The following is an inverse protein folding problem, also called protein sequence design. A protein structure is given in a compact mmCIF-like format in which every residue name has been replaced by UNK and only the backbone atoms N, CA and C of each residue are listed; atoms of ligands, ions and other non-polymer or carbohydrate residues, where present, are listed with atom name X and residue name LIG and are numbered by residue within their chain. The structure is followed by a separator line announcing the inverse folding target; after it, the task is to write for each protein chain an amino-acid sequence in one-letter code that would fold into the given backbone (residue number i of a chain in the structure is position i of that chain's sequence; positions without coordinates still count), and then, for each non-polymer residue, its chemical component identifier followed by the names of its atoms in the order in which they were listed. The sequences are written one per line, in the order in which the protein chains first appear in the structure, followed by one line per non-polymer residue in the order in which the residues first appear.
data_IF_710738636948
#
_entry.id   IF_710738636948
#
_cell.length_a   1.000
_cell.length_b   1.000
_cell.length_c   1.000
_cell.angle_alpha   90.00
_cell.angle_beta   90.00
_cell.angle_gamma   90.00
#
_symmetry.space_group_name_H-M   'P 1'
#
loop_
_entity.id
_entity.type
_entity.pdbx_description
1 polymer ?
#
# COMPACT_ATOMS: atom_id res chain seq x y z
N UNK A 1 23.31 34.23 -7.50
CA UNK A 1 21.68 34.00 -6.73
C UNK A 1 20.55 34.54 -6.85
N UNK A 2 20.71 34.55 -8.45
CA UNK A 2 19.19 35.31 -8.39
C UNK A 2 19.17 34.52 -10.39
N UNK A 3 19.11 33.58 -10.47
CA UNK A 3 19.22 32.72 -11.71
C UNK A 3 18.29 31.26 -11.28
N UNK A 4 18.17 31.20 -10.95
CA UNK A 4 17.60 29.73 -10.27
C UNK A 4 15.73 29.41 -9.61
N UNK A 5 15.57 30.51 -9.49
CA UNK A 5 13.96 31.16 -9.25
C UNK A 5 12.87 31.52 -10.46
N UNK A 6 13.36 31.33 -11.98
CA UNK A 6 12.62 31.83 -12.67
C UNK A 6 12.36 30.29 -13.83
N UNK A 7 11.93 29.16 -13.10
CA UNK A 7 11.30 27.88 -14.43
C UNK A 7 10.14 27.90 -13.59
N UNK A 8 9.30 28.51 -12.71
CA UNK A 8 7.99 27.99 -11.94
C UNK A 8 7.23 28.66 -13.43
N UNK A 9 6.20 27.48 -13.34
CA UNK A 9 5.08 27.34 -14.36
C UNK A 9 5.25 27.54 -16.05
N UNK A 10 5.88 27.19 -16.40
CA UNK A 10 5.27 26.22 -17.37
C UNK A 10 4.55 24.97 -17.13
N UNK A 11 3.05 24.85 -17.88
CA UNK A 11 2.87 23.57 -17.52
C UNK A 11 3.34 22.76 -18.45
N UNK A 12 3.99 22.33 -18.35
CA UNK A 12 4.97 20.87 -18.99
C UNK A 12 3.52 20.07 -19.27
N UNK A 13 3.24 19.96 -21.16
CA UNK A 13 1.53 19.73 -21.16
C UNK A 13 1.53 17.75 -21.05
N UNK A 14 2.56 17.52 -20.72
CA UNK A 14 2.52 16.27 -20.26
C UNK A 14 2.57 15.39 -19.00
N UNK A 15 2.59 16.33 -17.91
CA UNK A 15 2.88 16.14 -16.74
C UNK A 15 1.28 16.59 -15.97
N UNK A 16 0.34 15.67 -16.15
CA UNK A 16 -1.43 15.76 -16.17
C UNK A 16 -1.56 14.44 -15.09
N UNK A 17 -2.24 14.64 -14.18
CA UNK A 17 -2.72 13.51 -13.89
C UNK A 17 -4.32 13.08 -14.27
N UNK A 18 -5.27 11.94 -14.85
CA UNK A 18 -6.55 11.93 -14.83
C UNK A 18 -7.17 12.01 -13.33
N UNK A 19 -6.67 11.46 -12.07
CA UNK A 19 -7.70 12.00 -11.04
C UNK A 19 -7.40 13.17 -10.10
N UNK A 20 -6.51 13.76 -10.28
CA UNK A 20 -6.29 15.14 -9.41
C UNK A 20 -6.48 16.32 -10.90
N UNK A 21 -6.70 17.78 -10.42
CA UNK A 21 -6.67 18.62 -11.07
C UNK A 21 -5.30 19.17 -11.07
N UNK A 22 -4.23 18.94 -10.54
CA UNK A 22 -3.20 19.35 -10.34
C UNK A 22 -1.78 18.11 -10.54
N UNK A 23 -1.17 18.00 -11.40
CA UNK A 23 0.26 16.98 -11.01
C UNK A 23 0.71 17.54 -9.57
N UNK A 24 0.95 16.17 -8.90
CA UNK A 24 1.44 16.01 -7.59
C UNK A 24 2.77 16.56 -7.90
N UNK A 25 3.37 17.87 -6.83
CA UNK A 25 4.34 18.54 -6.62
C UNK A 25 5.53 17.47 -6.12
N UNK A 26 4.74 16.65 -5.29
CA UNK A 26 6.00 15.58 -4.57
C UNK A 26 7.12 15.19 -5.57
N UNK A 27 5.73 14.63 -6.90
CA UNK A 27 6.91 13.83 -7.98
C UNK A 27 8.11 14.67 -9.07
N UNK A 28 8.20 15.97 -8.87
CA UNK A 28 8.72 16.95 -9.26
C UNK A 28 10.57 17.03 -8.38
N UNK A 29 10.43 16.19 -7.33
CA UNK A 29 11.41 16.20 -6.28
C UNK A 29 12.66 15.12 -7.07
N UNK A 30 13.79 15.12 -6.47
CA UNK A 30 14.34 13.55 -7.06
C UNK A 30 14.23 12.36 -6.16
N UNK A 31 14.35 13.02 -4.79
CA UNK A 31 14.06 11.65 -3.52
C UNK A 31 12.62 11.78 -3.08
N UNK A 32 11.89 10.99 -3.31
CA UNK A 32 10.40 10.88 -2.76
C UNK A 32 10.43 9.83 -1.57
N UNK A 33 9.99 10.44 -0.90
CA UNK A 33 9.76 9.69 0.55
C UNK A 33 8.42 10.05 1.43
N UNK A 34 7.59 9.84 2.00
CA UNK A 34 6.29 9.60 2.85
C UNK A 34 6.70 11.34 3.41
N UNK A 35 7.05 11.82 3.94
CA UNK A 35 7.08 12.58 4.20
C UNK A 35 7.04 13.80 3.58
N UNK A 36 8.00 14.09 2.21
CA UNK A 36 8.01 14.58 1.10
C UNK A 36 6.36 14.76 0.44
N UNK A 37 6.09 12.96 0.49
CA UNK A 37 4.50 13.24 -0.09
C UNK A 37 3.24 13.89 0.95
N UNK A 38 3.58 13.89 2.25
CA UNK A 38 2.52 14.33 3.07
C UNK A 38 2.45 15.98 2.78
N UNK A 39 3.61 16.39 3.15
CA UNK A 39 3.90 17.58 2.61
C UNK A 39 3.75 18.57 1.45
N UNK A 40 3.91 18.12 0.34
CA UNK A 40 3.41 18.78 -1.03
C UNK A 40 1.72 18.25 -1.27
N UNK A 41 0.89 16.92 -0.66
CA UNK A 41 0.01 16.87 -0.71
C UNK A 41 -0.67 17.82 0.43
N UNK A 42 -0.18 18.34 1.08
CA UNK A 42 -0.44 19.55 2.07
C UNK A 42 -0.39 20.85 1.32
N UNK A 43 0.26 21.12 0.42
CA UNK A 43 0.28 22.02 -0.19
C UNK A 43 -0.27 21.77 -1.65
N UNK A 44 -0.68 20.51 -2.45
CA UNK A 44 -1.52 20.47 -3.59
C UNK A 44 -3.04 20.29 -2.98
N UNK A 45 -3.30 19.92 -1.98
CA UNK A 45 -5.18 20.20 -1.43
C UNK A 45 -5.28 21.52 -1.10
N UNK A 46 -4.28 22.26 -0.46
CA UNK A 46 -4.83 23.92 0.13
C UNK A 46 -5.87 23.28 0.81
N UNK A 47 -5.62 22.45 1.60
CA UNK A 47 -6.78 22.47 2.98
C UNK A 47 -6.52 23.46 4.35
N UNK A 48 -6.43 24.39 3.83
CA UNK A 48 -6.30 25.80 4.66
C UNK A 48 -5.59 25.71 5.96
N UNK A 49 -4.87 24.50 6.28
CA UNK A 49 -4.41 23.99 7.78
C UNK A 49 -5.14 23.19 8.55
N UNK A 50 -6.42 22.86 7.94
CA UNK A 50 -7.45 22.02 8.33
C UNK A 50 -7.37 20.63 7.84
N UNK A 51 -8.38 19.54 8.06
CA UNK A 51 -8.67 18.72 7.89
C UNK A 51 -9.82 19.03 6.43
N UNK A 52 -9.90 18.41 5.31
CA UNK A 52 -10.96 18.93 4.44
C UNK A 52 -11.66 17.20 4.02
N UNK A 53 -12.79 17.10 4.32
CA UNK A 53 -14.09 16.11 3.82
C UNK A 53 -15.14 16.94 2.92
N UNK A 54 -14.62 16.41 1.36
CA UNK A 54 -15.96 16.92 0.51
C UNK A 54 -15.46 18.33 0.66
N UNK A 55 -16.49 19.34 0.56
CA UNK A 55 -16.48 21.00 0.28
C UNK A 55 -16.39 21.28 1.59
N UNK A 56 -15.79 20.86 2.83
CA UNK A 56 -15.87 21.34 4.40
C UNK A 56 -14.85 20.76 5.07
N UNK A 57 -14.26 22.09 6.01
CA UNK A 57 -13.43 21.95 6.93
C UNK A 57 -13.75 21.76 8.05
N UNK A 58 -12.83 20.89 8.93
CA UNK A 58 -13.12 20.62 10.64
C UNK A 58 -11.62 20.95 11.25
N UNK A 59 -11.92 21.18 11.99
CA UNK A 59 -10.97 21.20 13.31
C UNK A 59 -10.93 19.57 14.39
N UNK A 60 -10.05 18.94 14.18
CA UNK A 60 -9.97 17.18 14.65
C UNK A 60 -9.46 17.55 15.75
N UNK A 61 -8.81 18.85 16.32
CA UNK A 61 -7.56 18.54 17.15
C UNK A 61 -7.68 18.02 18.34
N UNK A 62 -9.04 18.36 19.01
CA UNK A 62 -9.40 17.86 20.67
C UNK A 62 -9.57 16.61 19.72
N UNK A 63 -9.97 16.01 19.12
CA UNK A 63 -10.48 14.70 18.87
C UNK A 63 -9.17 13.79 18.66
N UNK A 64 -8.18 13.92 18.31
CA UNK A 64 -7.61 13.16 17.42
C UNK A 64 -6.90 11.91 18.43
N UNK A 65 -6.88 11.87 19.88
CA UNK A 65 -6.76 11.14 20.44
C UNK A 65 -7.84 10.15 21.18
N UNK A 66 -9.10 10.86 20.49
CA UNK A 66 -9.74 9.97 21.12
C UNK A 66 -10.59 9.18 19.92
N UNK A 67 -9.25 9.41 18.49
CA UNK A 67 -10.21 8.74 17.39
C UNK A 67 -10.27 7.29 16.88
N UNK A 68 -11.51 6.61 17.22
CA UNK A 68 -11.08 4.86 17.36
C UNK A 68 -10.10 4.17 16.46
N UNK A 69 -9.36 4.69 15.48
CA UNK A 69 -9.08 4.04 14.58
C UNK A 69 -7.56 4.42 14.94
N UNK A 70 -6.94 4.98 16.04
CA UNK A 70 -6.13 5.69 16.11
C UNK A 70 -5.51 7.18 15.58
N UNK A 71 -4.92 7.85 16.34
CA UNK A 71 -4.17 9.70 16.29
C UNK A 71 -3.14 9.51 15.40
N UNK A 72 -2.70 8.43 14.62
CA UNK A 72 -1.75 8.66 13.61
C UNK A 72 -1.86 9.21 12.60
N UNK A 73 -3.69 8.40 11.97
CA UNK A 73 -4.14 9.06 10.82
C UNK A 73 -4.35 10.14 10.56
N UNK A 74 -4.84 10.99 11.90
CA UNK A 74 -5.45 12.34 11.75
C UNK A 74 -3.95 13.28 12.35
N UNK A 75 -3.17 12.70 12.56
CA UNK A 75 -1.81 13.67 13.31
C UNK A 75 -0.64 13.55 11.92
N UNK A 76 -0.92 12.77 10.99
CA UNK A 76 0.10 12.54 9.91
C UNK A 76 -0.99 13.15 8.58
N UNK A 77 -2.28 13.74 8.46
CA UNK A 77 -3.11 14.32 7.50
C UNK A 77 -3.41 15.68 7.88
N UNK A 78 -3.16 16.19 9.24
CA UNK A 78 -2.80 17.81 8.94
C UNK A 78 -2.93 18.59 7.68
N UNK A 79 -4.17 19.25 7.92
CA UNK A 79 -3.91 20.28 6.27
C UNK A 79 -4.00 19.91 4.88
N UNK A 80 -4.43 18.24 4.88
CA UNK A 80 -4.78 17.37 4.06
C UNK A 80 -6.23 17.62 3.52
N UNK A 81 -6.65 17.02 2.34
CA UNK A 81 -7.97 16.57 1.99
C UNK A 81 -8.17 15.08 1.68
N UNK A 82 -9.07 14.29 3.04
CA UNK A 82 -8.88 12.98 3.60
C UNK A 82 -10.36 12.87 3.42
N UNK A 83 -10.88 12.84 2.22
CA UNK A 83 -12.34 12.88 1.74
C UNK A 83 -12.42 11.26 1.28
N UNK A 84 -11.78 10.63 0.49
CA UNK A 84 -11.28 9.38 0.00
C UNK A 84 -10.80 8.52 1.63
N UNK A 85 -10.36 8.68 2.28
CA UNK A 85 -9.79 8.45 3.45
C UNK A 85 -11.01 7.98 4.12
N UNK A 86 -11.49 9.12 4.28
CA UNK A 86 -12.62 9.02 5.28
C UNK A 86 -13.91 8.20 5.03
N UNK A 87 -14.25 8.22 3.35
CA UNK A 87 -15.22 7.31 2.85
C UNK A 87 -14.86 6.27 2.95
N UNK A 88 -13.68 5.59 2.70
CA UNK A 88 -12.88 3.87 2.54
C UNK A 88 -12.60 3.83 4.17
N UNK A 89 -12.16 4.39 4.61
CA UNK A 89 -11.99 3.77 6.33
C UNK A 89 -13.39 3.56 7.32
N UNK A 90 -14.52 4.97 6.86
CA UNK A 90 -15.29 4.78 8.00
C UNK A 90 -16.99 3.75 7.11
N UNK A 91 -17.05 2.61 7.23
CA UNK A 91 -18.24 1.81 6.59
C UNK A 91 -19.54 2.59 7.03
N UNK A 92 -19.59 2.45 8.35
CA UNK A 92 -20.80 3.14 9.19
C UNK A 92 -21.35 4.47 9.06
N UNK A 93 -22.53 4.90 9.45
CA UNK A 93 -22.73 6.72 9.01
C UNK A 93 -22.64 7.09 10.32
N UNK A 94 -21.70 6.37 11.51
CA UNK A 94 -21.30 7.26 12.69
C UNK A 94 -20.34 8.19 12.92
N UNK A 95 -19.15 7.79 12.11
CA UNK A 95 -18.30 9.16 11.40
C UNK A 95 -19.40 10.62 11.16
N UNK A 96 -20.08 10.11 10.14
CA UNK A 96 -20.74 11.30 9.49
C UNK A 96 -21.53 11.87 10.38
N UNK A 97 -22.01 11.58 11.22
CA UNK A 97 -22.77 11.74 12.24
C UNK A 97 -22.70 13.04 12.97
N UNK A 98 -21.05 12.57 13.62
CA UNK A 98 -20.44 13.19 14.54
C UNK A 98 -19.59 14.56 13.49
N UNK A 99 -19.75 14.03 12.57
CA UNK A 99 -18.62 15.62 11.78
C UNK A 99 -19.48 16.83 11.95
N UNK A 100 -20.63 17.18 12.53
CA UNK A 100 -21.24 18.58 12.18
C UNK A 100 -20.29 19.19 13.60
N UNK A 101 -19.83 18.34 14.62
CA UNK A 101 -19.08 18.83 15.69
C UNK A 101 -17.86 19.77 15.73
N UNK A 102 -17.21 19.23 14.92
CA UNK A 102 -16.10 19.65 14.50
C UNK A 102 -15.38 20.32 13.05
N UNK A 103 -17.11 20.97 12.28
CA UNK A 103 -16.88 21.35 10.93
C UNK A 103 -17.01 23.04 11.35
N UNK A 104 -15.52 23.51 10.91
CA UNK A 104 -15.30 25.13 10.68
C UNK A 104 -15.78 26.25 10.01
N UNK A 105 -15.63 25.45 8.43
CA UNK A 105 -16.51 26.11 7.44
C UNK A 105 -16.29 25.43 6.26
N UNK A 106 -17.00 25.98 5.05
CA UNK A 106 -16.55 25.68 3.45
C UNK A 106 -15.08 25.46 3.28
N UNK A 107 -14.72 25.16 2.42
CA UNK A 107 -13.31 25.05 1.76
C UNK A 107 -13.87 26.19 0.51
N UNK A 108 -12.70 27.36 0.74
CA UNK A 108 -12.99 28.54 -0.61
C UNK A 108 -12.65 28.28 -1.94
N UNK A 109 -11.78 27.07 -1.92
CA UNK A 109 -11.50 26.38 -3.34
C UNK A 109 -11.87 25.07 -3.46
N UNK A 110 -12.35 24.60 -4.59
CA UNK A 110 -12.43 23.22 -5.30
C UNK A 110 -11.36 22.11 -5.03
N UNK A 111 -11.71 21.07 -4.87
CA UNK A 111 -11.11 19.65 -4.48
C UNK A 111 -9.87 19.83 -5.52
N UNK A 112 -8.78 19.24 -4.74
CA UNK A 112 -8.16 18.72 -5.76
C UNK A 112 -8.42 17.43 -6.61
N UNK A 113 -9.13 16.38 -5.78
CA UNK A 113 -9.43 15.09 -6.28
C UNK A 113 -10.69 15.27 -7.11
N UNK A 114 -10.53 14.59 -8.19
CA UNK A 114 -12.05 14.31 -9.55
C UNK A 114 -13.02 13.31 -9.12
N UNK A 115 -12.59 12.51 -8.24
CA UNK A 115 -13.27 11.02 -7.63
C UNK A 115 -14.97 11.68 -7.14
N UNK A 116 -15.66 10.54 -7.26
CA UNK A 116 -17.05 10.88 -6.46
C UNK A 116 -17.49 9.62 -5.92
N UNK A 117 -18.11 10.34 -4.96
CA UNK A 117 -18.75 8.98 -4.17
C UNK A 117 -20.52 9.67 -4.01
N UNK A 118 -21.43 9.30 -5.26
CA UNK A 118 -22.23 9.62 -5.84
C UNK A 118 -23.53 8.58 -4.46
N UNK A 119 -24.29 8.96 -3.65
CA UNK A 119 -25.11 8.22 -2.98
C UNK A 119 -25.83 7.24 -3.74
N UNK A 120 -26.34 7.46 -5.31
CA UNK A 120 -26.50 6.51 -5.86
C UNK A 120 -25.15 5.76 -6.69
N UNK A 121 -24.07 6.47 -6.68
CA UNK A 121 -22.93 5.51 -7.27
C UNK A 121 -22.67 3.89 -6.48
N UNK A 122 -21.64 3.58 -7.05
CA UNK A 122 -21.18 2.32 -7.16
C UNK A 122 -20.80 2.01 -5.37
N UNK A 123 -19.99 2.79 -5.51
CA UNK A 123 -19.10 2.89 -3.77
C UNK A 123 -20.42 2.71 -2.80
N UNK A 124 -20.65 3.67 -3.12
CA UNK A 124 -22.00 4.20 -1.75
C UNK A 124 -22.79 2.77 -1.60
N UNK A 125 -23.43 2.70 -2.65
CA UNK A 125 -24.27 1.34 -2.68
C UNK A 125 -23.86 0.42 -2.03
N UNK A 126 -22.37 -0.63 -2.72
CA UNK A 126 -21.47 -1.48 -2.10
C UNK A 126 -21.60 -1.10 -0.69
N UNK A 127 -21.11 -0.36 0.02
CA UNK A 127 -20.75 0.02 1.26
C UNK A 127 -22.02 0.37 2.10
N UNK A 128 -22.80 0.49 1.99
CA UNK A 128 -24.57 0.61 2.53
C UNK A 128 -24.84 -1.00 2.56
N UNK A 129 -24.65 -1.77 1.86
CA UNK A 129 -24.95 -3.01 1.87
C UNK A 129 -24.02 -3.75 3.38
N UNK A 130 -22.45 -3.38 3.09
CA UNK A 130 -21.82 -3.96 3.89
C UNK A 130 -21.75 -3.54 5.15
N UNK A 131 -22.09 -1.99 5.58
CA UNK A 131 -22.67 -1.67 6.98
C UNK A 131 -23.52 -2.22 7.18
N UNK A 132 -24.66 -2.99 6.58
CA UNK A 132 -25.66 -3.49 7.11
C UNK A 132 -25.75 -4.80 7.88
N UNK A 133 -24.35 -5.97 6.51
CA UNK A 133 -24.30 -6.74 7.02
C UNK A 133 -23.59 -6.93 7.82
N UNK A 134 -22.53 -6.30 8.52
CA UNK A 134 -21.38 -6.10 9.54
C UNK A 134 -21.86 -6.69 10.48
N UNK A 135 -23.18 -6.40 11.28
CA UNK A 135 -24.30 -6.51 11.92
C UNK A 135 -24.33 -7.98 12.58
N UNK A 136 -23.98 -8.69 11.42
CA UNK A 136 -24.81 -10.11 11.26
C UNK A 136 -23.90 -11.21 10.58
N UNK A 137 -22.50 -11.00 10.58
CA UNK A 137 -21.06 -11.75 9.48
C UNK A 137 -20.03 -12.30 11.15
N UNK A 138 -19.88 -13.34 11.25
CA UNK A 138 -19.32 -14.53 11.59
C UNK A 138 -18.12 -13.42 11.74
N UNK A 139 -17.44 -13.41 13.33
CA UNK A 139 -16.01 -12.99 13.61
C UNK A 139 -15.32 -13.77 14.15
N UNK A 140 -15.54 -15.04 14.07
CA UNK A 140 -14.57 -16.14 14.55
C UNK A 140 -13.35 -16.33 13.70
N UNK A 141 -13.63 -16.66 12.35
CA UNK A 141 -12.15 -16.19 11.45
C UNK A 141 -11.30 -14.86 11.78
N UNK A 142 -11.35 -14.18 12.00
CA UNK A 142 -10.52 -13.43 12.96
C UNK A 142 -9.41 -13.95 13.91
N UNK A 143 -10.02 -15.22 14.66
CA UNK A 143 -9.24 -15.64 15.31
C UNK A 143 -8.05 -16.64 14.93
N UNK A 144 -8.61 -17.11 13.83
CA UNK A 144 -7.87 -18.20 12.42
C UNK A 144 -6.48 -16.76 11.88
N UNK A 145 -6.89 -15.94 11.57
CA UNK A 145 -5.73 -14.75 11.30
C UNK A 145 -5.17 -14.34 11.75
N UNK A 146 -5.49 -14.70 13.47
CA UNK A 146 -4.23 -14.64 14.66
C UNK A 146 -3.39 -15.47 15.23
N UNK A 147 -3.88 -16.83 15.21
CA UNK A 147 -3.46 -18.16 14.78
C UNK A 147 -2.58 -17.97 13.99
N UNK A 148 -2.67 -18.03 12.21
CA UNK A 148 -1.54 -18.08 11.87
C UNK A 148 -0.73 -17.16 11.54
N UNK A 149 -0.94 -15.36 12.48
CA UNK A 149 0.08 -14.42 12.44
C UNK A 149 1.31 -15.17 13.53
N UNK A 150 0.65 -15.82 14.59
CA UNK A 150 1.11 -16.32 16.04
C UNK A 150 1.95 -17.25 15.32
N UNK A 151 1.47 -18.44 14.34
CA UNK A 151 2.54 -19.62 13.69
C UNK A 151 3.51 -18.77 13.04
N UNK A 152 3.69 -17.75 12.36
CA UNK A 152 4.50 -17.17 11.54
C UNK A 152 5.77 -16.72 12.06
N UNK A 153 5.17 -15.62 13.35
CA UNK A 153 5.81 -15.02 14.13
C UNK A 153 6.73 -15.99 14.81
N UNK A 154 6.15 -17.31 15.53
CA UNK A 154 7.00 -18.48 16.09
C UNK A 154 8.00 -18.95 15.30
N UNK A 155 7.36 -19.45 13.76
CA UNK A 155 8.36 -19.91 12.63
C UNK A 155 9.63 -19.28 12.27
N UNK A 156 9.42 -17.86 12.20
CA UNK A 156 10.40 -16.94 12.11
C UNK A 156 11.53 -16.45 13.23
N UNK A 157 10.84 -16.83 14.44
CA UNK A 157 11.86 -16.80 15.45
C UNK A 157 12.84 -18.27 15.61
N UNK A 158 11.84 -19.22 16.02
CA UNK A 158 12.02 -20.89 15.66
C UNK A 158 13.77 -20.95 15.05
N UNK A 159 13.17 -20.54 13.66
CA UNK A 159 13.99 -21.10 12.51
C UNK A 159 15.35 -20.05 12.60
N UNK A 160 15.06 -18.52 12.73
CA UNK A 160 16.64 -17.81 12.89
C UNK A 160 17.01 -18.26 13.79
N UNK A 161 16.50 -18.61 15.35
CA UNK A 161 17.29 -19.33 16.36
C UNK A 161 18.24 -20.55 15.88
N UNK A 162 17.50 -21.02 15.37
CA UNK A 162 18.01 -22.56 14.83
C UNK A 162 19.07 -22.86 14.46
N UNK A 163 19.28 -21.93 13.14
CA UNK A 163 20.06 -21.84 11.91
C UNK A 163 21.52 -21.39 12.52
N UNK A 164 21.66 -20.69 13.43
CA UNK A 164 23.34 -20.12 13.83
C UNK A 164 24.13 -21.23 15.35
N UNK A 165 22.88 -22.45 15.54
CA UNK A 165 22.91 -23.51 16.19
C UNK A 165 23.74 -24.77 15.05
N UNK A 166 23.08 -24.89 14.13
CA UNK A 166 23.06 -26.34 13.24
C UNK A 166 24.75 -25.99 12.91
N UNK A 167 25.29 -27.46 13.02
CA UNK A 167 26.71 -27.34 12.06
C UNK A 167 27.06 -27.98 10.80
N UNK A 168 26.17 -28.31 10.51
CA UNK A 168 25.73 -28.81 8.69
C UNK A 168 25.17 -27.63 7.66
N UNK A 169 26.03 -27.52 6.81
CA UNK A 169 25.88 -26.18 6.10
C UNK A 169 24.58 -26.07 5.39
N UNK A 170 23.76 -27.42 4.82
CA UNK A 170 22.11 -27.79 4.33
C UNK A 170 21.19 -27.54 4.92
N UNK A 171 21.80 -27.76 6.52
CA UNK A 171 20.07 -27.59 7.59
C UNK A 171 20.52 -26.08 7.73
N UNK A 172 21.72 -25.67 7.98
CA UNK A 172 21.97 -23.92 8.49
C UNK A 172 20.75 -23.05 7.18
N UNK A 173 21.23 -23.65 5.78
CA UNK A 173 20.83 -22.98 4.74
C UNK A 173 19.45 -23.38 4.53
N UNK A 174 19.08 -24.68 4.64
CA UNK A 174 17.19 -24.58 5.39
C UNK A 174 16.82 -24.00 6.12
N UNK A 175 17.10 -23.55 6.98
CA UNK A 175 16.48 -22.94 8.35
C UNK A 175 16.64 -21.84 8.14
N UNK A 176 17.69 -20.90 7.25
CA UNK A 176 17.45 -19.56 6.77
C UNK A 176 16.57 -19.33 5.72
N UNK A 177 16.42 -20.19 4.86
CA UNK A 177 15.16 -20.03 3.87
C UNK A 177 13.67 -20.29 4.17
N UNK A 178 13.40 -21.27 5.15
CA UNK A 178 12.15 -20.72 6.32
C UNK A 178 11.92 -19.98 7.05
N UNK A 179 13.31 -19.41 7.82
CA UNK A 179 13.16 -18.14 8.38
C UNK A 179 12.40 -16.71 7.38
N UNK A 180 13.22 -16.70 5.73
CA UNK A 180 12.93 -15.74 5.09
C UNK A 180 11.56 -15.90 4.71
N UNK A 181 11.39 -17.16 4.24
CA UNK A 181 10.12 -17.50 3.66
C UNK A 181 8.72 -17.10 4.50
N UNK A 182 8.99 -17.52 5.87
CA UNK A 182 8.20 -17.04 7.12
C UNK A 182 8.15 -15.76 7.46
N UNK A 183 9.56 -14.91 7.65
CA UNK A 183 9.77 -13.64 7.73
C UNK A 183 8.77 -12.77 6.60
N UNK A 184 8.76 -13.18 5.41
CA UNK A 184 8.14 -12.81 4.39
C UNK A 184 6.35 -12.54 4.47
N UNK A 185 6.00 -13.95 4.70
CA UNK A 185 4.41 -14.54 5.31
C UNK A 185 4.35 -13.20 6.15
N UNK A 186 5.12 -13.24 7.53
CA UNK A 186 4.63 -12.20 8.57
C UNK A 186 4.67 -11.01 8.53
N UNK A 187 5.40 -10.55 6.92
CA UNK A 187 5.55 -9.12 6.83
C UNK A 187 3.84 -9.05 6.22
N UNK A 188 3.73 -9.78 5.43
CA UNK A 188 2.48 -9.97 4.36
C UNK A 188 1.67 -9.69 5.36
N UNK A 189 1.15 -10.92 6.39
CA UNK A 189 0.32 -11.08 7.59
C UNK A 189 0.05 -9.54 8.20
N UNK A 190 1.39 -9.32 8.59
CA UNK A 190 1.35 -8.10 9.39
C UNK A 190 0.54 -6.49 8.60
N UNK A 191 0.24 -6.32 7.25
CA UNK A 191 -0.42 -5.71 6.61
C UNK A 191 -1.80 -5.52 7.02
N UNK A 192 -2.31 -6.64 7.52
CA UNK A 192 -3.91 -6.84 7.73
C UNK A 192 -4.11 -6.52 9.13
N UNK A 193 -2.90 -5.83 9.69
CA UNK A 193 -3.07 -5.30 11.14
C UNK A 193 -3.04 -3.84 11.16
N UNK A 194 -2.25 -3.65 9.93
CA UNK A 194 -1.50 -1.79 10.45
C UNK A 194 -2.84 -0.89 9.48
N UNK A 195 -3.59 -1.58 8.67
CA UNK A 195 -4.37 -0.90 8.30
C UNK A 195 -6.12 -0.61 9.43
N UNK A 196 -5.93 -1.23 10.67
CA UNK A 196 -6.22 -1.17 11.79
C UNK A 196 -5.85 -0.09 12.88
N UNK A 197 -7.12 0.11 13.77
CA UNK A 197 -6.15 0.30 14.92
C UNK A 197 -5.20 -0.32 15.72
N UNK A 198 -3.92 0.87 15.89
CA UNK A 198 -2.79 0.52 16.72
C UNK A 198 -3.34 -0.82 17.73
N UNK A 199 -2.59 -2.39 17.21
CA UNK A 199 -2.02 -3.54 18.03
C UNK A 199 -0.74 -3.93 17.88
N UNK A 200 -0.47 -5.07 18.67
CA UNK A 200 1.11 -5.32 18.76
C UNK A 200 1.17 -6.52 17.50
N UNK A 201 0.53 -6.57 16.71
CA UNK A 201 0.77 -7.63 15.57
C UNK A 201 1.51 -6.93 14.74
N UNK A 202 0.94 -5.15 14.72
CA UNK A 202 1.21 -4.40 13.01
C UNK A 202 3.10 -4.04 13.23
N UNK A 203 3.33 -4.29 14.53
CA UNK A 203 4.93 -4.18 14.71
C UNK A 203 5.91 -4.84 14.18
N UNK A 204 5.43 -6.45 13.96
CA UNK A 204 5.53 -7.65 13.63
C UNK A 204 6.51 -7.24 11.76
N UNK A 205 5.49 -6.11 11.04
CA UNK A 205 6.64 -6.15 10.04
C UNK A 205 7.88 -5.16 10.09
N UNK A 206 8.05 -4.56 11.44
CA UNK A 206 9.39 -4.28 11.47
C UNK A 206 10.55 -5.23 11.49
N UNK A 207 10.56 -6.69 11.89
CA UNK A 207 11.10 -7.53 11.18
C UNK A 207 11.74 -7.53 10.33
N UNK A 208 10.72 -7.12 9.10
CA UNK A 208 11.40 -6.96 7.87
C UNK A 208 12.59 -5.73 7.48
N UNK A 209 12.76 -5.24 8.21
CA UNK A 209 13.43 -3.67 8.28
C UNK A 209 12.72 -2.23 7.80
N UNK A 210 10.99 -3.24 7.04
CA UNK A 210 10.36 -2.09 6.83
C UNK A 210 9.95 -1.50 8.11
N UNK A 211 8.98 0.31 7.75
CA UNK A 211 8.41 -0.22 9.06
C UNK A 211 6.87 0.10 8.83
N UNK A 212 5.93 -0.11 9.74
CA UNK A 212 4.49 -0.15 9.50
C UNK A 212 3.92 1.59 9.51
N UNK A 213 4.54 2.40 10.26
CA UNK A 213 4.12 3.64 10.31
C UNK A 213 4.20 4.47 8.56
N UNK A 214 5.68 4.13 8.14
CA UNK A 214 5.58 4.75 6.61
C UNK A 214 4.89 4.00 6.25
N UNK A 215 4.68 2.76 6.30
CA UNK A 215 3.91 1.81 5.38
C UNK A 215 2.27 2.30 5.54
N UNK A 216 1.66 2.67 6.71
CA UNK A 216 0.69 3.69 6.42
C UNK A 216 0.21 4.90 5.41
N UNK A 217 1.84 4.84 5.16
CA UNK A 217 1.52 6.08 4.58
C UNK A 217 1.75 5.97 3.20
N UNK A 218 2.60 5.13 2.78
CA UNK A 218 3.13 4.57 1.04
C UNK A 218 1.48 3.98 0.56
N UNK A 219 1.09 3.01 1.36
CA UNK A 219 0.53 1.94 1.07
C UNK A 219 -0.61 1.77 1.59
N UNK A 220 -1.62 2.34 2.84
CA UNK A 220 -2.46 2.47 3.26
C UNK A 220 -3.25 4.03 2.57
N UNK A 221 -2.65 5.05 2.73
CA UNK A 221 -3.26 6.51 2.57
C UNK A 221 -3.15 6.91 0.99
N UNK A 222 -1.81 6.35 0.88
CA UNK A 222 -1.56 6.66 -0.58
C UNK A 222 -2.21 5.88 -1.65
N UNK A 223 -1.39 4.25 -1.61
CA UNK A 223 -1.42 3.50 -2.89
C UNK A 223 -3.27 3.28 -2.22
N UNK A 224 -3.68 2.27 -1.42
CA UNK A 224 -5.19 1.89 -1.41
C UNK A 224 -6.41 2.77 -1.77
N UNK A 225 -5.67 4.03 -1.88
CA UNK A 225 -6.64 5.15 -2.33
C UNK A 225 -6.51 5.81 -3.55
N UNK A 226 -5.22 5.85 -4.44
CA UNK A 226 -5.00 6.39 -5.36
C UNK A 226 -4.24 5.16 -5.98
N UNK A 227 -4.66 4.06 -6.27
CA UNK A 227 -3.80 2.57 -6.73
C UNK A 227 -3.77 3.24 -8.65
N UNK A 228 -2.25 3.18 -8.54
CA UNK A 228 -1.37 3.51 -9.73
C UNK A 228 -1.80 4.71 -10.61
N UNK A 229 -2.01 5.70 -9.40
CA UNK A 229 -2.51 7.05 -10.19
C UNK A 229 -0.86 7.60 -9.94
N UNK A 230 -0.88 9.13 -10.63
CA UNK A 230 0.11 10.02 -10.21
C UNK A 230 0.12 10.04 -8.97
N UNK A 231 -0.75 9.98 -8.28
CA UNK A 231 -0.85 10.11 -6.59
C UNK A 231 -0.62 9.14 -5.85
N UNK A 232 -0.70 7.80 -6.27
CA UNK A 232 0.51 6.79 -5.68
C UNK A 232 1.73 7.20 -5.69
N UNK A 233 2.12 7.19 -4.43
CA UNK A 233 3.83 7.20 -4.19
C UNK A 233 4.60 5.96 -4.60
N UNK A 234 3.87 4.58 -4.38
CA UNK A 234 4.26 3.36 -4.20
C UNK A 234 4.70 3.39 -6.12
N UNK A 235 3.88 3.89 -7.23
CA UNK A 235 4.23 4.19 -8.32
C UNK A 235 5.49 4.94 -8.91
N UNK A 236 6.31 5.78 -7.63
CA UNK A 236 7.21 6.91 -8.23
C UNK A 236 8.19 5.71 -7.27
N UNK A 237 8.17 5.50 -5.91
CA UNK A 237 9.52 4.73 -5.05
C UNK A 237 9.97 3.81 -5.59
N UNK A 238 9.80 3.04 -6.81
CA UNK A 238 10.49 2.30 -7.74
C UNK A 238 11.24 3.29 -9.23
N UNK A 239 11.33 4.45 -9.11
CA UNK A 239 11.58 5.67 -10.23
C UNK A 239 12.69 5.59 -10.00
N UNK A 240 13.84 5.63 -10.92
CA UNK A 240 13.85 5.68 -11.91
C UNK A 240 13.90 4.00 -12.91
N UNK A 241 13.92 2.96 -11.77
CA UNK A 241 14.26 1.81 -11.87
C UNK A 241 13.56 0.95 -13.06
N UNK A 242 11.91 1.03 -12.18
CA UNK A 242 11.03 0.37 -12.38
C UNK A 242 9.60 1.28 -12.06
N UNK A 243 9.42 1.43 -13.80
CA UNK A 243 8.15 3.01 -14.00
C UNK A 243 7.30 2.14 -14.74
N UNK A 244 6.07 1.84 -14.00
CA UNK A 244 4.86 1.31 -15.04
C UNK A 244 4.11 2.33 -15.01
N UNK A 245 4.28 3.72 -15.09
CA UNK A 245 2.92 4.97 -16.07
C UNK A 245 3.86 4.50 -17.37
N UNK A 246 2.78 4.47 -18.28
CA UNK A 246 2.82 3.79 -19.85
C UNK A 246 3.35 5.34 -20.88
N UNK A 247 4.40 6.05 -20.18
CA UNK A 247 4.84 6.98 -21.25
C UNK A 247 6.65 6.70 -21.50
N UNK A 248 6.98 7.34 -22.46
CA UNK A 248 8.75 7.99 -22.60
C UNK A 248 9.07 8.76 -21.98
N UNK A 249 8.51 9.46 -21.79
CA UNK A 249 8.45 10.75 -20.56
C UNK A 249 9.04 10.14 -19.07
N UNK A 250 8.88 9.26 -18.71
CA UNK A 250 8.91 8.12 -17.64
C UNK A 250 9.95 7.60 -17.60
N UNK A 251 10.49 6.46 -18.62
CA UNK A 251 10.72 5.61 -19.02
C UNK A 251 11.13 5.47 -20.50
N UNK A 252 12.37 5.75 -21.34
CA UNK A 252 12.54 4.97 -22.84
C UNK A 252 12.50 3.34 -22.54
N UNK A 253 12.15 2.86 -23.77
CA UNK A 253 11.73 1.79 -24.32
C UNK A 253 13.26 0.95 -23.39
N UNK A 254 14.32 1.42 -24.04
CA UNK A 254 16.26 0.94 -23.37
C UNK A 254 15.59 0.54 -21.47
N UNK A 255 15.60 1.83 -21.06
CA UNK A 255 14.75 1.76 -19.89
C UNK A 255 14.12 0.70 -19.31
N UNK A 256 12.82 0.80 -19.95
CA UNK A 256 12.19 -0.72 -19.83
C UNK A 256 12.97 -1.74 -19.84
N UNK A 257 13.45 -2.09 -20.91
CA UNK A 257 13.99 -3.48 -20.90
C UNK A 257 15.02 -4.10 -19.96
N UNK A 258 15.88 -2.72 -19.22
CA UNK A 258 16.50 -2.72 -18.42
C UNK A 258 15.92 -2.70 -16.97
N UNK A 259 14.55 -2.41 -16.88
CA UNK A 259 13.75 -2.53 -16.04
C UNK A 259 13.26 -3.96 -15.63
N UNK A 260 13.12 -4.43 -16.66
CA UNK A 260 12.67 -6.18 -16.78
C UNK A 260 13.97 -7.11 -16.14
N UNK A 261 14.80 -7.21 -16.75
CA UNK A 261 16.28 -7.62 -16.70
C UNK A 261 17.13 -7.81 -14.89
N UNK A 262 16.60 -6.16 -14.49
CA UNK A 262 17.07 -5.60 -13.37
C UNK A 262 16.36 -6.17 -11.96
N UNK A 263 14.75 -6.28 -12.31
CA UNK A 263 13.85 -5.73 -11.49
C UNK A 263 13.83 -7.11 -10.14
N UNK A 264 14.95 -8.48 -10.37
CA UNK A 264 15.14 -9.23 -9.13
C UNK A 264 16.29 -8.98 -8.20
N UNK A 265 17.06 -8.21 -9.46
CA UNK A 265 18.58 -7.81 -8.27
C UNK A 265 17.64 -6.65 -7.12
N UNK A 266 16.26 -5.47 -7.91
CA UNK A 266 16.26 -4.32 -6.88
C UNK A 266 15.01 -5.30 -5.81
N UNK A 267 14.72 -6.51 -5.99
CA UNK A 267 13.44 -6.89 -4.66
C UNK A 267 14.33 -7.67 -4.53
N UNK A 268 15.49 -7.83 -3.89
CA UNK A 268 16.67 -8.46 -2.80
C UNK A 268 17.04 -6.96 -1.74
N UNK A 269 17.10 -6.09 -2.21
CA UNK A 269 17.46 -4.75 -1.47
C UNK A 269 16.26 -4.07 -1.04
N UNK A 270 15.49 -4.59 -1.27
CA UNK A 270 13.87 -3.46 -1.15
C UNK A 270 13.37 -3.63 1.11
N UNK A 271 14.14 -4.12 1.36
CA UNK A 271 14.20 -4.18 2.83
C UNK A 271 15.67 -3.68 3.27
N UNK A 272 16.40 -3.62 3.11
CA UNK A 272 17.70 -3.27 3.51
C UNK A 272 17.83 -1.38 2.83
N UNK A 273 17.59 -1.80 1.72
CA UNK A 273 17.43 -0.14 1.36
C UNK A 273 16.74 0.79 2.06
N UNK A 274 15.40 0.37 2.79
CA UNK A 274 14.32 1.21 3.15
C UNK A 274 15.04 1.74 4.69
N UNK A 275 15.76 0.76 5.33
CA UNK A 275 15.99 0.85 6.91
C UNK A 275 17.25 1.80 6.46
N UNK A 276 18.27 1.72 5.34
CA UNK A 276 19.34 2.83 5.52
C UNK A 276 19.26 3.76 4.97
N UNK A 277 17.81 4.01 4.27
CA UNK A 277 17.59 5.35 3.83
C UNK A 277 17.12 6.11 4.73
N UNK A 278 15.98 5.28 6.36
CA UNK A 278 15.85 6.09 6.81
C UNK A 278 16.64 6.72 8.12
N UNK A 279 17.92 5.62 8.09
CA UNK A 279 19.01 5.81 8.80
C UNK A 279 19.69 7.04 8.08
N UNK A 280 20.36 6.99 7.13
CA UNK A 280 21.12 8.10 5.99
C UNK A 280 20.32 9.50 6.26
N UNK A 281 19.36 9.71 6.06
CA UNK A 281 18.13 10.84 6.29
C UNK A 281 18.69 11.20 7.26
N UNK A 282 18.13 10.30 8.26
CA UNK A 282 18.01 10.96 9.52
C UNK A 282 19.10 11.62 10.31
N UNK A 283 20.48 10.81 9.95
CA UNK A 283 22.21 11.58 10.23
C UNK A 283 22.10 12.76 9.28
N UNK A 284 21.74 12.70 8.23
CA UNK A 284 21.90 13.82 7.33
C UNK A 284 21.26 15.36 7.33
N UNK A 285 19.62 15.12 7.39
CA UNK A 285 18.32 15.89 7.84
C UNK A 285 17.87 15.76 8.88
N UNK A 286 16.33 15.83 8.87
CA UNK A 286 15.83 15.71 10.11
C UNK A 286 15.45 14.25 10.56
N UNK A 287 15.52 13.95 11.75
CA UNK A 287 15.10 12.37 12.19
C UNK A 287 14.04 12.03 11.23
N UNK A 288 13.74 10.51 10.96
CA UNK A 288 12.72 9.82 10.33
C UNK A 288 12.22 8.23 11.17
N UNK A 289 13.66 7.95 11.48
CA UNK A 289 13.64 6.78 12.53
C UNK A 289 12.45 6.93 13.49
N UNK A 290 11.68 5.96 13.63
CA UNK A 290 10.57 5.80 14.76
C UNK A 290 11.38 4.75 15.93
N UNK A 291 11.09 4.68 16.97
CA UNK A 291 11.41 3.99 18.37
C UNK A 291 11.37 2.33 17.71
N UNK A 292 10.49 2.15 17.20
CA UNK A 292 10.21 0.69 16.28
C UNK A 292 10.95 -0.29 15.34
N UNK A 293 11.63 1.17 14.99
CA UNK A 293 12.80 0.81 13.74
C UNK A 293 13.84 -0.31 14.68
N UNK A 294 13.91 -0.13 15.90
CA UNK A 294 14.98 -0.80 16.47
C UNK A 294 14.44 -2.67 16.44
N UNK A 295 13.03 -3.17 16.21
CA UNK A 295 12.77 -4.13 16.39
C UNK A 295 13.24 -4.83 15.42
N UNK A 296 13.49 -4.66 13.92
CA UNK A 296 14.29 -5.09 12.76
C UNK A 296 15.68 -5.71 13.19
N UNK A 297 16.27 -4.95 14.24
CA UNK A 297 17.60 -5.41 15.26
C UNK A 297 17.77 -6.38 16.01
N UNK A 298 16.56 -6.70 16.42
CA UNK A 298 15.92 -7.58 17.46
C UNK A 298 16.20 -9.43 16.85
N UNK A 299 16.10 -9.18 15.22
CA UNK A 299 16.78 -11.25 15.07
C UNK A 299 17.93 -10.83 15.40
N UNK A 300 19.26 -10.49 14.67
CA UNK A 300 20.09 -10.66 14.68
C UNK A 300 20.68 -10.42 16.29
N UNK A 301 20.34 -10.06 16.52
CA UNK A 301 20.67 -9.67 18.51
C UNK A 301 20.60 -10.94 18.69
N UNK A 302 18.61 -11.45 18.50
CA UNK A 302 19.16 -13.25 19.11
C UNK A 302 19.85 -13.69 18.87
N UNK A 303 19.70 -14.04 17.57
CA UNK A 303 21.01 -14.69 16.71
C UNK A 303 22.23 -15.22 17.67
N UNK A 304 22.56 -13.98 17.75
CA UNK A 304 24.00 -13.48 18.53
C UNK A 304 23.85 -13.68 19.66
N UNK A 305 23.34 -13.85 20.30
CA UNK A 305 22.81 -14.56 22.09
C UNK A 305 23.16 -16.09 22.10
N UNK A 306 22.80 -16.61 21.19
CA UNK A 306 22.51 -18.18 21.20
C UNK A 306 23.68 -19.16 20.47
N UNK A 307 24.86 -17.94 19.39
CA UNK A 307 25.45 -18.48 18.43
C UNK A 307 26.54 -18.95 18.93
N UNK A 308 27.27 -20.10 19.03
CA UNK A 308 28.23 -20.61 18.99
C UNK A 308 29.53 -20.23 17.80
N UNK A 309 29.09 -19.50 17.03
CA UNK A 309 30.05 -19.49 16.26
C UNK A 309 30.64 -17.57 16.24
N UNK A 310 31.76 -17.30 15.12
CA UNK A 310 32.18 -16.02 14.71
C UNK A 310 30.64 -14.82 14.70
N UNK A 311 30.92 -13.65 15.11
CA UNK A 311 30.05 -12.44 15.07
C UNK A 311 29.28 -12.51 14.01
N UNK A 312 30.59 -12.31 12.53
CA UNK A 312 30.12 -12.71 11.09
C UNK A 312 29.33 -13.18 10.28
N UNK A 313 29.60 -14.76 11.00
CA UNK A 313 28.85 -16.08 10.54
C UNK A 313 27.24 -15.12 10.83
N UNK A 314 26.84 -15.00 11.87
CA UNK A 314 25.60 -14.67 11.96
C UNK A 314 25.73 -13.91 11.30
N UNK A 315 26.01 -12.67 11.57
CA UNK A 315 25.72 -11.40 10.67
C UNK A 315 24.87 -11.98 9.19
N UNK A 316 26.10 -12.60 8.57
CA UNK A 316 26.05 -13.11 7.30
C UNK A 316 24.57 -14.19 6.90
N UNK A 317 24.29 -14.80 8.00
CA UNK A 317 23.21 -15.56 8.11
C UNK A 317 21.66 -14.60 7.94
N UNK A 318 21.90 -13.95 9.18
CA UNK A 318 20.61 -12.65 9.46
C UNK A 318 20.81 -12.27 7.80
N UNK A 319 21.63 -11.92 7.04
CA UNK A 319 21.57 -10.81 5.60
C UNK A 319 21.16 -11.58 5.18
N UNK A 320 21.24 -12.67 4.61
CA UNK A 320 20.62 -13.74 3.90
C UNK A 320 19.00 -13.81 3.83
N UNK A 321 18.76 -14.05 5.42
CA UNK A 321 17.35 -14.39 5.39
C UNK A 321 16.88 -12.95 5.23
N UNK A 322 16.96 -11.80 5.16
CA UNK A 322 16.73 -10.36 4.85
C UNK A 322 16.28 -10.12 3.35
N UNK A 323 17.90 -10.72 2.33
CA UNK A 323 17.69 -10.34 1.30
C UNK A 323 16.72 -11.43 0.30
N UNK A 324 16.90 -12.80 1.16
CA UNK A 324 15.78 -13.64 0.66
C UNK A 324 14.35 -13.22 1.07
N UNK A 325 14.14 -12.64 1.96
CA UNK A 325 12.88 -12.54 2.38
C UNK A 325 11.90 -11.29 1.95
N UNK A 326 13.27 -10.07 1.08
CA UNK A 326 13.08 -9.08 0.98
C UNK A 326 12.74 -9.37 -0.76
N UNK A 327 13.09 -10.69 -1.32
CA UNK A 327 13.14 -10.93 -2.82
C UNK A 327 11.52 -11.30 -3.15
N UNK A 328 11.51 -12.17 -2.08
CA UNK A 328 10.04 -13.09 -1.79
C UNK A 328 8.93 -12.15 -1.20
N UNK A 329 8.88 -10.83 -0.80
CA UNK A 329 7.85 -9.72 -0.36
C UNK A 329 7.67 -8.92 -1.53
N UNK A 330 9.04 -8.53 -2.11
CA UNK A 330 8.53 -7.58 -3.35
C UNK A 330 8.21 -8.52 -4.63
N UNK A 331 8.42 -9.46 -5.05
CA UNK A 331 7.63 -10.85 -6.16
C UNK A 331 6.42 -11.22 -5.91
N UNK A 332 5.83 -11.21 -4.56
CA UNK A 332 4.53 -11.34 -4.10
C UNK A 332 3.83 -9.66 -4.12
N UNK A 333 4.24 -8.60 -3.67
CA UNK A 333 3.81 -7.76 -3.58
C UNK A 333 3.45 -6.77 -4.66
N UNK A 334 4.57 -7.05 -5.60
CA UNK A 334 4.64 -6.52 -7.36
C UNK A 334 3.94 -7.11 -8.19
N UNK A 335 3.23 -8.53 -8.11
CA UNK A 335 2.21 -9.21 -8.69
C UNK A 335 1.25 -9.64 -7.90
N UNK A 336 0.95 -8.15 -7.02
CA UNK A 336 -0.70 -9.04 -6.22
C UNK A 336 -1.55 -7.78 -6.81
N UNK A 337 -1.75 -7.68 -8.20
CA UNK A 337 -2.85 -7.39 -8.59
C UNK A 337 -2.87 -6.18 -9.68
N UNK A 338 -1.99 -5.30 -9.20
CA UNK A 338 -2.08 -3.81 -9.41
C UNK A 338 -1.16 -3.65 -10.53
N UNK A 339 -0.41 -4.28 -11.26
CA UNK A 339 0.56 -3.87 -12.57
C UNK A 339 -0.09 -4.58 -14.12
N UNK A 340 -1.22 -5.14 -13.87
CA UNK A 340 -1.45 -5.85 -14.84
C UNK A 340 -1.88 -5.11 -16.09
N UNK A 341 -1.68 -5.52 -17.23
CA UNK A 341 -1.78 -4.63 -18.65
C UNK A 341 -3.13 -3.77 -19.25
N UNK A 342 -3.76 -4.71 -18.78
CA UNK A 342 -5.37 -4.68 -18.39
C UNK A 342 -5.55 -3.68 -17.36
N UNK A 343 -4.65 -3.51 -16.55
CA UNK A 343 -4.99 -2.53 -14.97
C UNK A 343 -5.14 -1.09 -15.75
N UNK A 344 -5.52 0.06 -15.17
CA UNK A 344 -5.73 1.03 -14.68
C UNK A 344 -4.47 1.99 -14.96
N UNK A 345 -3.65 2.76 -15.22
CA UNK A 345 -2.50 3.86 -14.64
C UNK A 345 -2.74 4.89 -15.15
N UNK A 346 -2.06 5.56 -14.39
CA UNK A 346 -2.31 7.23 -15.07
C UNK A 346 -2.05 7.58 -16.75
N UNK A 347 -2.55 8.35 -17.30
CA UNK A 347 -2.49 8.34 -18.00
C UNK A 347 -3.34 7.40 -19.20
N UNK A 348 -3.97 6.49 -18.86
CA UNK A 348 -4.78 5.59 -19.53
C UNK A 348 -6.26 6.47 -19.95
N UNK A 349 -7.21 5.87 -20.93
CA UNK A 349 -8.35 6.60 -20.77
C UNK A 349 -8.67 5.58 -19.16
N UNK A 350 -9.72 6.44 -18.38
CA UNK A 350 -10.48 6.74 -16.96
C UNK A 350 -11.75 6.55 -17.80
N UNK A 351 -12.56 6.28 -16.55
CA UNK A 351 -13.76 6.19 -16.27
C UNK A 351 -14.14 7.77 -16.84
N UNK A 352 -15.70 8.00 -17.12
CA UNK A 352 -16.01 9.35 -17.06
C UNK A 352 -16.73 9.37 -15.46
N UNK A 353 -17.44 8.74 -14.96
CA UNK A 353 -17.91 8.79 -13.70
C UNK A 353 -17.54 9.08 -12.41
N UNK A 354 -16.13 8.66 -12.54
CA UNK A 354 -15.41 9.04 -11.52
C UNK A 354 -15.28 8.10 -10.23
N UNK A 355 -16.26 7.20 -10.21
CA UNK A 355 -16.85 6.72 -9.07
C UNK A 355 -15.53 5.86 -8.34
N UNK A 356 -15.49 6.05 -7.12
CA UNK A 356 -14.19 5.78 -6.61
C UNK A 356 -13.89 4.36 -6.51
N UNK A 357 -15.20 3.60 -6.54
CA UNK A 357 -14.91 2.14 -6.01
C UNK A 357 -14.85 1.22 -7.17
N UNK A 358 -15.38 1.75 -8.62
CA UNK A 358 -15.16 1.70 -9.73
C UNK A 358 -13.98 1.47 -10.13
N UNK A 359 -13.51 3.07 -10.18
CA UNK A 359 -11.72 3.50 -10.20
C UNK A 359 -11.20 1.64 -9.63
N UNK A 360 -11.04 1.53 -8.01
CA UNK A 360 -10.38 0.46 -7.65
C UNK A 360 -10.63 -1.37 -8.36
N UNK A 361 -11.91 -1.26 -9.08
CA UNK A 361 -12.38 -2.41 -9.69
C UNK A 361 -11.06 -2.23 -10.94
N UNK A 362 -10.95 -0.99 -11.61
CA UNK A 362 -10.07 -0.69 -12.79
C UNK A 362 -8.70 -0.71 -11.91
N UNK A 363 -8.15 -0.41 -11.47
CA UNK A 363 -6.09 -0.24 -10.88
C UNK A 363 -6.13 -1.55 -10.68
N UNK A 364 -7.38 -2.59 -10.23
CA UNK A 364 -7.37 -3.80 -9.63
C UNK A 364 -7.08 -5.16 -10.23
N UNK A 365 -6.80 -6.34 -9.62
CA UNK A 365 -7.31 -7.58 -10.23
C UNK A 365 -7.22 -8.34 -9.54
N UNK A 366 -8.09 -9.37 -9.13
CA UNK A 366 -8.46 -10.04 -8.43
C UNK A 366 -7.46 -11.60 -8.11
N UNK A 367 -6.98 -12.75 -7.91
CA UNK A 367 -6.67 -13.86 -7.50
C UNK A 367 -7.63 -14.83 -6.96
N UNK A 368 -8.00 -16.04 -8.39
CA UNK A 368 -8.94 -17.07 -7.94
C UNK A 368 -8.29 -17.88 -7.35
N UNK A 369 -7.21 -18.63 -7.44
CA UNK A 369 -6.13 -19.81 -6.87
C UNK A 369 -6.21 -19.63 -5.58
N UNK A 370 -6.22 -18.36 -4.65
CA UNK A 370 -5.88 -17.91 -3.14
C UNK A 370 -7.11 -18.30 -2.91
N UNK A 371 -8.25 -18.02 -3.28
CA UNK A 371 -9.52 -17.55 -2.80
C UNK A 371 -9.99 -18.85 -2.21
N UNK A 372 -10.70 -18.90 -1.09
CA UNK A 372 -11.28 -20.28 0.35
C UNK A 372 -9.78 -20.40 0.74
N UNK A 373 -8.86 -20.15 0.73
CA UNK A 373 -7.31 -20.47 1.64
C UNK A 373 -7.16 -19.35 2.19
N UNK A 374 -7.64 -19.49 3.26
CA UNK A 374 -7.41 -18.31 4.50
C UNK A 374 -5.65 -18.28 4.78
N UNK A 375 -5.11 -19.04 4.97
CA UNK A 375 -3.26 -19.15 4.94
C UNK A 375 -3.15 -18.28 3.83
N UNK A 376 -3.41 -18.69 2.30
CA UNK A 376 -2.67 -18.29 1.16
C UNK A 376 -2.97 -16.88 1.16
N UNK A 377 -4.58 -16.36 1.08
CA UNK A 377 -4.93 -15.00 1.05
C UNK A 377 -4.17 -14.14 2.08
N UNK A 378 -4.30 -14.14 3.84
CA UNK A 378 -3.12 -13.69 4.59
C UNK A 378 -1.96 -13.31 4.61
N UNK A 379 -1.03 -14.50 3.24
CA UNK A 379 0.19 -14.30 2.96
C UNK A 379 0.70 -13.98 2.22
N UNK A 380 -0.25 -13.35 1.20
CA UNK A 380 -0.59 -13.11 0.14
C UNK A 380 -0.47 -11.87 -1.00
N UNK A 381 -1.44 -11.02 -0.04
CA UNK A 381 -2.45 -9.97 -0.05
C UNK A 381 -4.07 -10.40 -0.78
N UNK A 382 -4.35 -12.01 -0.38
CA UNK A 382 -5.76 -12.08 -1.21
C UNK A 382 -6.37 -11.26 -0.59
N UNK A 383 -7.86 -12.11 -1.75
CA UNK A 383 -9.44 -10.82 -1.48
C UNK A 383 -9.06 -9.44 -1.59
N UNK A 384 -8.50 -9.41 -2.73
CA UNK A 384 -7.38 -8.10 -2.85
C UNK A 384 -8.20 -7.12 -3.20
N UNK A 385 -9.26 -6.87 -4.25
CA UNK A 385 -10.86 -6.26 -4.16
C UNK A 385 -11.10 -5.55 -3.22
N UNK A 386 -11.06 -6.35 -2.26
CA UNK A 386 -12.22 -6.00 -1.03
C UNK A 386 -11.52 -5.59 -0.01
N UNK A 387 -10.30 -5.92 -0.11
CA UNK A 387 -8.74 -5.39 0.98
C UNK A 387 -9.39 -3.78 0.36
N UNK A 388 -8.71 -3.87 -0.51
CA UNK A 388 -8.66 -2.88 -1.46
C UNK A 388 -10.01 -1.38 -0.87
N UNK A 389 -11.32 -2.28 -1.25
CA UNK A 389 -12.32 -1.06 -0.80
C UNK A 389 -13.02 -1.26 0.60
N UNK A 390 -12.01 -1.75 1.56
CA UNK A 390 -12.41 -2.26 3.14
C UNK A 390 -11.19 -2.65 3.52
N UNK A 391 -10.42 -1.70 3.28
CA UNK A 391 -8.92 -2.18 3.75
C UNK A 391 -9.08 -2.23 5.32
N UNK A 392 -9.82 -1.79 6.52
CA UNK A 392 -10.05 -2.05 7.72
C UNK A 392 -10.94 -3.23 8.18
N UNK A 393 -11.09 -4.02 7.28
CA UNK A 393 -11.78 -5.16 7.92
C UNK A 393 -10.39 -6.57 7.63
N UNK A 394 -10.72 -6.96 8.25
CA UNK A 394 -9.91 -8.51 8.77
C UNK A 394 -9.85 -9.24 6.98
N UNK A 395 -8.57 -9.59 6.88
CA UNK A 395 -9.01 -10.81 5.53
C UNK A 395 -9.48 -11.85 5.67
N UNK A 396 -10.11 -12.17 6.89
CA UNK A 396 -10.65 -13.66 7.22
C UNK A 396 -11.96 -13.83 7.22
N UNK A 397 -12.51 -12.13 7.15
CA UNK A 397 -13.80 -11.13 7.00
C UNK A 397 -14.39 -11.15 6.01
N UNK A 398 -13.47 -10.81 4.91
CA UNK A 398 -13.44 -9.84 3.36
C UNK A 398 -14.49 -11.33 2.88
N UNK A 399 -14.17 -12.48 2.84
CA UNK A 399 -14.43 -13.40 1.98
C UNK A 399 -16.10 -13.44 1.82
N UNK A 400 -16.89 -13.26 3.20
CA UNK A 400 -18.18 -13.18 3.01
C UNK A 400 -18.62 -11.87 2.87
N UNK A 401 -18.09 -11.16 1.96
CA UNK A 401 -18.51 -10.13 1.15
C UNK A 401 -18.73 -9.90 -0.08
N UNK A 402 -17.97 -11.35 -0.78
CA UNK A 402 -18.47 -11.42 -1.85
C UNK A 402 -19.80 -10.91 -2.74
N UNK A 403 -20.86 -12.12 -1.91
CA UNK A 403 -22.01 -12.04 -2.63
C UNK A 403 -22.78 -10.65 -2.65
N UNK A 404 -22.11 -9.78 -1.65
CA UNK A 404 -23.01 -8.19 -1.57
C UNK A 404 -22.01 -7.10 -3.01
N UNK A 405 -20.68 -7.91 -3.37
CA UNK A 405 -20.24 -7.29 -3.79
C UNK A 405 -20.80 -8.14 -5.64
N UNK A 406 -20.50 -9.20 -5.80
CA UNK A 406 -21.18 -9.93 -7.49
C UNK A 406 -22.59 -9.21 -7.23
N UNK A 407 -23.67 -9.02 -6.62
CA UNK A 407 -25.10 -8.57 -6.95
C UNK A 407 -24.87 -7.06 -6.82
N UNK A 408 -24.10 -6.62 -6.09
CA UNK A 408 -23.90 -4.90 -6.98
C UNK A 408 -22.98 -4.89 -8.13
N UNK A 409 -21.64 -5.53 -8.70
CA UNK A 409 -21.50 -5.45 -9.85
C UNK A 409 -22.48 -5.87 -11.04
N UNK A 410 -23.17 -6.58 -10.67
CA UNK A 410 -24.24 -7.06 -12.00
C UNK A 410 -25.33 -5.91 -11.81
N UNK A 411 -25.59 -4.79 -10.65
CA UNK A 411 -26.05 -4.16 -10.35
C UNK A 411 -26.24 -2.80 -11.15
N UNK A 412 -24.53 -2.59 -11.76
CA UNK A 412 -23.52 -1.67 -12.36
C UNK A 412 -22.96 -1.91 -13.93
N UNK A 413 -23.91 -3.24 -13.91
CA UNK A 413 -22.81 -3.85 -15.27
C UNK A 413 -21.75 -4.04 -15.41
N UNK A 414 -20.86 -4.21 -14.28
CA UNK A 414 -19.54 -4.35 -13.95
C UNK A 414 -18.94 -6.01 -13.78
N UNK A 415 -17.83 -6.45 -13.90
CA UNK A 415 -17.15 -7.51 -14.05
C UNK A 415 -16.12 -7.40 -12.82
N UNK A 416 -16.09 -8.80 -12.06
CA UNK A 416 -14.89 -9.12 -11.22
C UNK A 416 -13.22 -9.36 -12.30
N UNK A 417 -12.29 -8.90 -11.80
CA UNK A 417 -11.06 -9.89 -13.05
C UNK A 417 -10.30 -10.21 -12.40
N UNK A 418 -10.31 -11.45 -12.16
CA UNK A 418 -9.23 -12.64 -11.44
C UNK A 418 -7.93 -12.51 -12.67
N UNK A 419 -6.99 -12.92 -12.39
CA UNK A 419 -5.61 -13.50 -12.66
C UNK A 419 -4.95 -14.22 -12.02
N UNK A 420 -4.29 -15.68 -12.47
CA UNK A 420 -3.29 -16.29 -11.58
C UNK A 420 -2.31 -15.50 -11.64
N UNK A 421 -1.83 -16.01 -10.56
CA UNK A 421 -0.09 -15.34 -10.07
C UNK A 421 1.02 -15.77 -11.21
N UNK A 422 1.31 -16.58 -12.03
CA UNK A 422 2.07 -16.76 -13.22
C UNK A 422 1.45 -15.30 -14.50
N UNK A 423 0.24 -15.82 -14.53
CA UNK A 423 -0.18 -14.42 -15.81
C UNK A 423 -0.15 -12.86 -14.79
N UNK A 424 -0.08 -12.68 -13.91
CA UNK A 424 0.55 -11.26 -12.98
C UNK A 424 1.86 -11.04 -13.33
N UNK A 425 2.74 -12.00 -12.82
CA UNK A 425 4.09 -12.20 -13.56
C UNK A 425 4.13 -11.82 -14.93
N UNK A 426 4.04 -12.40 -15.62
CA UNK A 426 3.53 -12.00 -16.93
C UNK A 426 2.88 -10.69 -17.65
N UNK A 427 2.16 -10.01 -17.00
CA UNK A 427 1.18 -8.91 -17.10
C UNK A 427 1.99 -8.02 -16.69
N UNK A 428 2.57 -7.74 -15.27
CA UNK A 428 3.77 -7.44 -14.79
C UNK A 428 4.80 -6.57 -15.62
N UNK A 429 5.37 -7.66 -16.28
CA UNK A 429 6.23 -7.65 -17.12
C UNK A 429 6.15 -6.78 -18.37
N UNK A 430 4.86 -7.18 -19.44
CA UNK A 430 4.35 -6.25 -20.58
C UNK A 430 3.80 -4.80 -19.99
N UNK A 431 3.28 -4.77 -18.77
CA UNK A 431 3.16 -3.46 -18.08
C UNK A 431 4.54 -2.50 -17.83
N UNK A 432 5.71 -3.41 -17.52
CA UNK A 432 6.58 -2.52 -17.34
C UNK A 432 7.37 -2.08 -19.16
N UNK A 433 6.82 -3.04 -20.17
CA UNK A 433 7.70 -2.73 -21.49
C UNK A 433 6.91 -1.59 -21.66
N UNK A 434 5.23 -1.17 -21.45
CA UNK A 434 4.58 -0.71 -21.99
C UNK A 434 4.59 0.94 -22.54
N UNK A 435 5.45 1.61 -23.31
CA UNK A 435 5.18 2.92 -23.37
C UNK A 435 4.36 4.05 -24.15
N UNK A 436 3.28 3.30 -24.20
CA UNK A 436 2.01 4.46 -24.60
C UNK A 436 0.71 4.01 -23.72
N UNK A 437 -0.28 4.67 -23.47
CA UNK A 437 -1.38 4.91 -22.82
C UNK A 437 -2.59 3.64 -23.40
N UNK A 438 -3.29 2.92 -22.77
CA UNK A 438 -3.98 2.29 -23.40
C UNK A 438 -5.23 3.53 -23.65
N UNK A 439 -5.92 3.34 -24.77
CA UNK A 439 -6.96 4.84 -25.42
C UNK A 439 -8.24 3.79 -24.81
N UNK A 440 -8.72 2.92 -24.42
CA UNK A 440 -9.53 2.11 -23.71
C UNK A 440 -9.75 1.67 -22.45
N UNK A 441 -11.00 2.14 -22.02
CA UNK A 441 -11.11 2.04 -20.49
C UNK A 441 -10.89 0.64 -20.22
N UNK A 442 -10.34 0.79 -18.64
CA UNK A 442 -9.92 -0.65 -18.21
C UNK A 442 -11.06 -1.07 -17.35
N UNK A 443 -11.33 -2.65 -17.38
CA UNK A 443 -13.20 -2.97 -16.49
C UNK A 443 -14.04 -2.00 -17.61
N UNK A 444 -15.11 -2.83 -17.49
CA UNK A 444 -16.14 -2.45 -18.36
C UNK A 444 -16.11 -3.05 -19.24
N UNK A 445 -17.89 -3.96 -20.06
CA UNK A 445 -17.65 -4.80 -20.87
C UNK A 445 -17.46 -4.07 -22.48
N UNK A 446 -17.20 -4.83 -23.09
CA UNK A 446 -16.66 -4.74 -24.62
C UNK A 446 -18.43 -3.93 -25.04
N UNK A 447 -18.21 -2.69 -25.31
CA UNK A 447 -19.11 -2.22 -26.14
C UNK A 447 -18.37 -1.88 -27.44
#
# INVERSE_FOLDING_TARGET
MSTYLKSECEQDDWRKSTISRKYPTYRTKLIKTNQSWLKYKQIDDDAEGLWRIHDKLYDFSSFIKHHPGGAFWLEQTKGTDITEAFEVHHITAAPSNLLPKYEVRKAAKPRNYVFTFHDDGFYRTLKRKVALALKDLDYRPKRKSNLIHIFLLFTTLGSCLTAPLLQRFSSKILMELIAAASLCSLGIAAHNYFHRKDNWQMYTFNLTLLNFAEWRISHAMSHHIYTNSMQDLEMSLFEPFLCWVPSERYASKRQRILSVLIQPIFYVFVYPYQLIERVMHSLISKNRLYWHDVIGLSLPALMLMIAKGPFWSVLMQWWRIIHFSSFLFTLVGLNAGHHCTTAYHDGDANREDRDWGLYQLDACIDRNEIKGSHFMVLISFGEHILHHLFPTLDHGILPQLYPLLFETLKQFEEELREFSFPKQIIEQNRQLLRTKPNLRISGGKNK
#
